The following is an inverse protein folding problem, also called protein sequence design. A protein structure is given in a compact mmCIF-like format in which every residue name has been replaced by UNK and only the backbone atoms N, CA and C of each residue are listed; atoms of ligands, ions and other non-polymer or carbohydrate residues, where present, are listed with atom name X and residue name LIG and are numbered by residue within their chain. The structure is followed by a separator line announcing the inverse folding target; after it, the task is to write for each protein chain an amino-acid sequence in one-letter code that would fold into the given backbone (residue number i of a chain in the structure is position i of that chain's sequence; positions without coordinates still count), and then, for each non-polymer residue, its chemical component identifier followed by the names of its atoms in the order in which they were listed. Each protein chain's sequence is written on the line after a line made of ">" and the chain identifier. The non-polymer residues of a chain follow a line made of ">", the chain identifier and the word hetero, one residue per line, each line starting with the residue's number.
data_IF_800091011432
#
_entry.id   IF_800091011432
#
_cell.length_a   1.000
_cell.length_b   1.000
_cell.length_c   1.000
_cell.angle_alpha   90.00
_cell.angle_beta   90.00
_cell.angle_gamma   90.00
#
_symmetry.space_group_name_H-M   'P 1'
#
loop_
_entity.id
_entity.type
_entity.pdbx_description
1 polymer ?
#
# COMPACT_ATOMS: atom_id res chain seq x y z
N UNK A 1 -18.94 -39.21 34.34
CA UNK A 1 -18.25 -38.16 34.60
C UNK A 1 -16.93 -37.96 33.69
N UNK A 2 -16.34 -39.26 32.96
CA UNK A 2 -15.24 -39.15 32.69
C UNK A 2 -14.88 -39.08 31.36
N UNK A 3 -15.86 -38.29 30.24
CA UNK A 3 -16.20 -38.11 29.10
C UNK A 3 -15.83 -37.13 28.65
N UNK A 4 -16.08 -35.71 29.55
CA UNK A 4 -15.86 -33.93 30.07
C UNK A 4 -14.40 -34.13 29.72
N UNK A 5 -13.48 -34.91 30.25
CA UNK A 5 -12.35 -33.87 30.21
C UNK A 5 -11.13 -34.51 28.95
N UNK A 6 -11.78 -35.46 27.73
CA UNK A 6 -11.43 -35.41 26.66
C UNK A 6 -11.36 -34.22 25.69
N UNK A 7 -12.22 -32.81 26.01
CA UNK A 7 -12.66 -32.16 25.20
C UNK A 7 -11.44 -30.68 25.64
N UNK A 8 -10.66 -31.20 26.53
CA UNK A 8 -9.50 -30.20 27.36
C UNK A 8 -7.83 -30.22 26.16
N UNK A 9 -7.91 -30.78 25.24
CA UNK A 9 -6.71 -31.25 24.53
C UNK A 9 -7.38 -30.78 22.93
N UNK A 10 -7.87 -30.08 22.55
CA UNK A 10 -7.61 -29.47 21.34
C UNK A 10 -6.25 -28.53 21.33
N UNK A 11 -5.61 -28.86 20.51
CA UNK A 11 -4.68 -28.02 20.20
C UNK A 11 -5.13 -26.95 19.73
N UNK A 12 -5.05 -25.61 20.49
CA UNK A 12 -5.30 -24.44 19.60
C UNK A 12 -4.29 -24.41 18.25
N UNK A 13 -4.30 -25.09 17.12
CA UNK A 13 -3.49 -24.71 16.22
C UNK A 13 -3.97 -23.02 15.70
N UNK A 14 -3.31 -22.25 15.87
CA UNK A 14 -3.58 -20.85 15.87
C UNK A 14 -2.95 -21.14 13.98
N UNK A 15 -4.07 -21.50 13.62
CA UNK A 15 -3.69 -20.89 11.56
C UNK A 15 -4.36 -19.63 11.70
N UNK A 16 -2.34 -18.98 11.69
CA UNK A 16 -2.44 -18.06 10.95
C UNK A 16 -2.81 -17.62 9.54
N UNK A 17 -3.92 -17.02 9.59
CA UNK A 17 -4.45 -17.06 8.37
C UNK A 17 -4.04 -15.44 7.59
N UNK A 18 -2.58 -16.09 7.08
CA UNK A 18 -1.54 -15.41 6.36
C UNK A 18 -2.57 -14.62 5.08
N UNK A 19 -2.93 -13.14 5.19
CA UNK A 19 -3.48 -12.48 3.93
C UNK A 19 -2.85 -13.15 2.87
N UNK A 20 -3.19 -13.56 1.72
CA UNK A 20 -3.15 -14.16 0.82
C UNK A 20 -2.61 -12.96 -0.34
N UNK A 21 -1.26 -12.99 -0.61
CA UNK A 21 -0.51 -12.34 -1.85
C UNK A 21 -1.12 -12.25 -2.78
N UNK A 22 -1.69 -10.94 -2.77
CA UNK A 22 -2.35 -10.19 -3.75
C UNK A 22 -1.50 -10.33 -5.31
N UNK A 23 -1.72 -10.95 -5.92
CA UNK A 23 -1.59 -11.11 -7.47
C UNK A 23 -1.96 -10.00 -8.01
N UNK A 24 -1.33 -9.36 -8.65
CA UNK A 24 -2.02 -8.15 -9.36
C UNK A 24 -1.34 -8.59 -10.90
N UNK A 25 -2.01 -9.55 -11.48
CA UNK A 25 -2.44 -10.23 -13.08
C UNK A 25 -2.49 -8.71 -14.50
N UNK A 26 -3.41 -7.76 -13.54
CA UNK A 26 -3.46 -6.32 -13.95
C UNK A 26 -4.59 -6.69 -15.18
N UNK A 27 -6.11 -7.95 -15.35
CA UNK A 27 -6.88 -8.81 -15.67
C UNK A 27 -7.83 -7.36 -16.07
N UNK A 28 -8.35 -7.00 -15.29
CA UNK A 28 -9.63 -6.14 -15.23
C UNK A 28 -9.36 -4.17 -14.79
N UNK A 29 -10.06 -3.63 -14.69
CA UNK A 29 -9.82 -2.49 -14.01
C UNK A 29 -9.76 -1.86 -12.74
N UNK A 30 -11.09 -3.29 -11.86
CA UNK A 30 -11.37 -3.55 -10.67
C UNK A 30 -10.35 -3.83 -9.74
N UNK A 31 -8.97 -5.13 -10.74
CA UNK A 31 -8.38 -5.49 -10.28
C UNK A 31 -7.09 -4.19 -10.32
N UNK A 32 -6.92 -4.11 -11.24
CA UNK A 32 -5.69 -3.05 -11.24
C UNK A 32 -5.97 -1.29 -10.60
N UNK A 33 -7.32 -1.53 -9.86
CA UNK A 33 -7.36 -0.16 -9.21
C UNK A 33 -7.09 -0.93 -8.06
N UNK A 34 -7.26 -1.84 -7.45
CA UNK A 34 -7.47 -2.51 -6.00
C UNK A 34 -5.30 -2.40 -5.61
N UNK A 35 -4.73 -2.56 -6.61
CA UNK A 35 -3.43 -3.08 -6.93
C UNK A 35 -2.41 -1.59 -6.63
N UNK A 36 -3.15 -0.76 -7.09
CA UNK A 36 -2.55 0.74 -7.91
C UNK A 36 -2.88 1.35 -6.32
N UNK A 37 -3.77 0.75 -5.63
CA UNK A 37 -3.66 1.51 -4.17
C UNK A 37 -3.03 0.89 -3.02
N UNK A 38 -2.73 -0.57 -2.91
CA UNK A 38 -1.97 -1.38 -2.53
C UNK A 38 -0.62 -1.09 -2.69
N UNK A 39 -0.15 -0.99 -3.80
CA UNK A 39 1.11 -0.31 -4.05
C UNK A 39 1.71 0.79 -3.23
N UNK A 40 0.51 2.13 -3.27
CA UNK A 40 0.80 2.88 -2.91
C UNK A 40 0.83 3.07 -1.44
N UNK A 41 -0.19 1.98 -0.72
CA UNK A 41 -0.52 2.24 0.53
C UNK A 41 1.23 1.71 1.26
N UNK A 42 1.70 0.49 0.38
CA UNK A 42 3.16 0.16 0.85
C UNK A 42 4.09 0.43 1.09
N UNK A 43 4.23 1.83 -0.52
CA UNK A 43 5.53 2.94 -0.17
C UNK A 43 4.94 4.02 0.94
N UNK A 44 3.53 4.15 1.10
CA UNK A 44 3.08 5.27 1.88
C UNK A 44 4.45 4.62 3.35
N UNK A 45 3.83 3.52 3.68
CA UNK A 45 3.80 3.31 4.89
C UNK A 45 5.62 3.15 5.26
N UNK A 46 6.01 2.47 4.15
CA UNK A 46 7.40 2.41 4.16
C UNK A 46 8.11 4.11 4.04
N UNK A 47 7.68 4.92 4.00
CA UNK A 47 8.13 6.34 4.00
C UNK A 47 7.58 6.80 5.48
N UNK A 48 6.43 6.63 6.27
CA UNK A 48 6.32 6.91 7.66
C UNK A 48 7.30 6.20 8.99
N UNK A 49 7.20 4.78 8.22
CA UNK A 49 8.41 4.08 9.04
C UNK A 49 9.95 5.00 9.29
N UNK A 50 10.53 5.92 7.59
CA UNK A 50 11.65 6.69 8.03
C UNK A 50 11.59 7.99 7.84
N UNK A 51 10.31 8.46 7.87
CA UNK A 51 10.40 10.00 8.33
C UNK A 51 9.27 10.12 8.91
N UNK A 52 10.02 11.82 10.03
CA UNK A 52 9.14 12.07 10.72
C UNK A 52 8.32 12.79 10.20
N UNK A 53 6.76 12.76 11.18
CA UNK A 53 5.60 13.02 10.45
C UNK A 53 5.68 14.35 9.92
N UNK A 54 5.93 15.42 10.15
CA UNK A 54 6.15 16.68 9.40
C UNK A 54 6.73 16.48 8.38
N UNK A 55 7.68 15.67 8.27
CA UNK A 55 8.45 15.79 6.83
C UNK A 55 7.02 14.81 5.99
N UNK A 56 6.49 14.09 6.33
CA UNK A 56 5.82 13.41 5.20
C UNK A 56 4.51 13.81 5.54
N UNK A 57 4.03 14.75 5.69
CA UNK A 57 2.93 15.81 5.34
C UNK A 57 3.59 17.15 4.47
N UNK A 58 4.70 17.18 4.53
CA UNK A 58 4.99 18.15 3.22
C UNK A 58 5.15 17.38 2.11
N UNK A 59 6.23 16.10 2.31
CA UNK A 59 5.95 15.53 1.18
C UNK A 59 4.65 14.88 0.17
N UNK A 60 3.59 14.82 0.98
CA UNK A 60 2.54 14.33 0.48
C UNK A 60 2.10 15.88 -0.32
N UNK A 61 1.97 16.89 0.62
CA UNK A 61 1.39 18.26 0.17
C UNK A 61 2.25 18.68 -1.22
N UNK A 62 3.18 18.32 -1.32
CA UNK A 62 4.26 18.59 -2.55
C UNK A 62 4.09 17.54 -4.09
N UNK A 63 3.79 16.08 -3.16
CA UNK A 63 3.40 14.90 -4.86
C UNK A 63 2.47 15.24 -5.22
N UNK A 64 1.10 15.75 -4.64
CA UNK A 64 -0.30 15.84 -4.49
C UNK A 64 -0.17 17.42 -5.70
N UNK A 65 0.64 17.84 -5.09
CA UNK A 65 0.22 19.68 -6.25
C UNK A 65 1.16 19.08 -7.90
N UNK A 66 2.49 18.47 -7.66
CA UNK A 66 3.02 17.71 -8.88
C UNK A 66 1.92 16.68 -9.67
N UNK A 67 1.55 15.45 -8.91
CA UNK A 67 1.15 14.64 -9.39
C UNK A 67 -0.29 14.95 -9.91
N UNK A 68 -1.41 16.04 -9.68
CA UNK A 68 -2.32 17.08 -10.04
C UNK A 68 -2.44 17.09 -11.50
N UNK A 69 -0.97 17.96 -11.91
CA UNK A 69 -0.58 17.91 -13.25
C UNK A 69 -0.58 16.68 -13.97
N UNK A 70 0.07 15.76 -13.92
CA UNK A 70 0.11 14.29 -14.19
C UNK A 70 -1.09 13.44 -14.20
N UNK A 71 -1.88 13.67 -13.55
CA UNK A 71 -3.65 13.16 -13.94
C UNK A 71 -4.86 13.95 -14.28
N UNK A 72 -4.28 15.29 -14.42
CA UNK A 72 -5.27 16.65 -14.79
C UNK A 72 -6.15 15.72 -16.24
N UNK A 73 -5.16 15.20 -17.74
CA UNK A 73 -5.66 14.85 -18.94
C UNK A 73 -6.62 13.49 -18.92
N UNK A 74 -6.90 12.78 -17.53
CA UNK A 74 -7.96 11.37 -17.31
C UNK A 74 -8.71 11.68 -16.11
N UNK A 75 -8.82 13.15 -15.53
CA UNK A 75 -10.03 13.55 -14.75
C UNK A 75 -11.88 12.84 -14.70
N UNK A 76 -11.76 12.28 -16.47
CA UNK A 76 -13.35 11.86 -17.40
C UNK A 76 -12.98 10.19 -17.24
N UNK A 77 -11.92 9.68 -17.07
CA UNK A 77 -11.54 8.55 -17.39
C UNK A 77 -11.75 7.34 -16.05
N UNK A 78 -12.08 6.18 -16.87
CA UNK A 78 -11.86 5.09 -15.51
C UNK A 78 -10.69 4.91 -14.74
N UNK A 79 -10.04 5.01 -15.73
CA UNK A 79 -8.06 5.15 -15.26
C UNK A 79 -8.07 6.30 -14.13
N UNK A 80 -8.47 7.54 -13.85
CA UNK A 80 -8.31 8.48 -13.27
C UNK A 80 -8.35 7.96 -11.65
N UNK A 81 -8.67 7.46 -10.72
CA UNK A 81 -8.42 7.01 -9.62
C UNK A 81 -6.50 5.96 -9.48
N UNK A 82 -6.60 5.01 -10.47
CA UNK A 82 -4.90 4.58 -10.53
C UNK A 82 -3.92 5.47 -10.81
N UNK A 83 -4.49 6.45 -11.64
CA UNK A 83 -3.80 7.77 -11.79
C UNK A 83 -3.20 8.28 -10.98
N UNK A 84 -4.12 8.92 -9.86
CA UNK A 84 -4.04 9.71 -8.39
C UNK A 84 -2.90 9.12 -7.55
N UNK A 85 -2.85 7.72 -7.29
CA UNK A 85 -2.75 6.73 -5.98
C UNK A 85 -1.61 6.56 -6.75
N UNK A 86 -1.21 6.45 -8.48
CA UNK A 86 0.16 5.52 -8.82
C UNK A 86 1.33 6.76 -9.36
N UNK A 87 1.26 8.14 -9.32
CA UNK A 87 1.91 9.15 -9.24
C UNK A 87 2.56 9.49 -7.76
N UNK A 88 2.09 9.39 -7.15
CA UNK A 88 2.18 9.40 -5.28
C UNK A 88 3.06 7.88 -5.52
N UNK A 89 2.59 6.86 -5.45
CA UNK A 89 3.28 5.28 -5.09
C UNK A 89 4.90 5.74 -5.95
N UNK A 90 4.92 5.77 -7.20
CA UNK A 90 6.36 6.09 -7.62
C UNK A 90 7.39 7.10 -7.34
N UNK A 91 6.69 8.26 -6.67
CA UNK A 91 7.25 8.96 -6.05
C UNK A 91 7.75 8.63 -4.79
N UNK A 92 6.99 8.17 -4.00
CA UNK A 92 7.41 7.23 -2.71
C UNK A 92 8.70 6.58 -3.15
N UNK A 93 8.38 5.60 -3.96
CA UNK A 93 9.61 4.65 -4.81
C UNK A 93 10.85 5.32 -4.62
N UNK A 94 10.81 6.72 -4.87
CA UNK A 94 12.11 7.00 -5.52
C UNK A 94 12.19 7.77 -4.23
N UNK A 95 11.67 8.55 -3.28
CA UNK A 95 12.35 9.28 -2.49
C UNK A 95 12.58 7.77 -1.39
N UNK A 96 12.35 6.92 -1.22
CA UNK A 96 12.59 5.30 -1.00
C UNK A 96 14.25 5.47 -1.00
N UNK A 97 14.29 4.95 -2.72
CA UNK A 97 15.84 5.28 -2.90
C UNK A 97 16.68 5.95 -2.77
N UNK A 98 16.53 7.35 -2.54
CA UNK A 98 17.20 8.12 -2.34
C UNK A 98 17.42 8.38 -0.83
N UNK A 99 16.19 7.67 0.05
CA UNK A 99 16.97 8.03 1.25
C UNK A 99 17.89 6.37 1.80
N UNK A 100 17.68 5.88 0.95
CA UNK A 100 18.60 4.61 1.17
C UNK A 100 20.13 4.79 0.80
N UNK A 101 20.22 5.90 -0.67
CA UNK A 101 21.92 6.58 -0.11
C UNK A 101 22.27 7.55 0.74
N UNK A 102 21.43 8.28 1.62
CA UNK A 102 21.52 8.66 2.28
C UNK A 102 21.86 7.88 3.89
N UNK A 103 22.08 6.78 3.82
CA UNK A 103 22.12 5.51 4.97
C UNK A 103 20.67 5.54 5.82
N UNK A 104 19.51 5.95 5.40
CA UNK A 104 18.85 5.72 6.14
C UNK A 104 17.60 4.61 5.60
#
# INVERSE_FOLDING_TARGET
>A
MRALLLLLFFPLVQVQAREPEIQCPGENTIEMRFCASQNWEESNQALKEQLPQATLEKWKAATQEVCAAAYAPYRQGTIYPQMVVGCDDRLNRVLLEELKGLGR
#
